data_IF_507159720806
#
_entry.id   IF_507159720806
#
_cell.length_a   1.000
_cell.length_b   1.000
_cell.length_c   1.000
_cell.angle_alpha   90.00
_cell.angle_beta   90.00
_cell.angle_gamma   90.00
#
_symmetry.space_group_name_H-M   'P 1'
#
loop_
_entity.id
_entity.type
_entity.pdbx_description
1 polymer ?
#
# COMPACT_ATOMS: atom_id res chain seq x y z
N UNK A 1 -28.85 -1.48 4.15
CA UNK A 1 -27.95 -0.87 3.93
C UNK A 1 -26.83 -1.72 4.55
N UNK A 2 -25.80 -1.35 3.65
CA UNK A 2 -24.20 -1.86 3.70
C UNK A 2 -23.81 -1.85 5.11
N UNK A 3 -23.70 -2.81 5.92
CA UNK A 3 -23.40 -3.15 7.09
C UNK A 3 -21.62 -2.40 7.28
N UNK A 4 -21.06 -1.01 8.32
CA UNK A 4 -19.86 -0.69 7.77
C UNK A 4 -19.05 -1.43 9.13
N UNK A 5 -18.24 -2.32 8.62
CA UNK A 5 -16.73 -2.89 9.22
C UNK A 5 -15.91 -1.97 10.07
N UNK A 6 -16.05 -1.51 11.00
CA UNK A 6 -14.48 -0.77 11.62
C UNK A 6 -13.66 -1.75 11.51
N UNK A 7 -12.78 -1.50 10.30
CA UNK A 7 -11.42 -2.46 10.17
C UNK A 7 -10.33 -1.80 9.62
N UNK A 8 -9.04 -1.87 10.15
CA UNK A 8 -7.84 -1.02 9.62
C UNK A 8 -6.73 -2.04 9.29
N UNK A 9 -5.77 -1.33 9.06
CA UNK A 9 -4.24 -2.29 9.10
C UNK A 9 -3.79 -3.03 10.42
N UNK A 10 -3.33 -3.94 10.18
CA UNK A 10 -3.10 -4.53 11.26
C UNK A 10 -1.43 -4.27 11.99
N UNK A 11 -1.14 -4.12 13.56
CA UNK A 11 0.26 -4.56 13.77
C UNK A 11 1.02 -5.50 12.94
N UNK A 12 2.20 -4.66 12.31
CA UNK A 12 3.29 -5.26 11.83
C UNK A 12 4.47 -5.05 12.58
N UNK A 13 4.97 -6.19 12.92
CA UNK A 13 5.92 -6.52 14.09
C UNK A 13 7.41 -6.20 13.36
N UNK A 14 7.45 -6.00 11.63
CA UNK A 14 8.89 -5.40 11.36
C UNK A 14 8.71 -4.12 11.38
N UNK A 15 7.78 -3.42 11.85
CA UNK A 15 7.85 -2.22 12.30
C UNK A 15 7.29 -1.51 13.64
N UNK A 16 8.01 -1.81 14.48
CA UNK A 16 7.54 -1.81 16.26
C UNK A 16 7.67 -0.13 16.80
N UNK A 17 8.76 0.77 15.65
CA UNK A 17 8.73 1.91 16.00
C UNK A 17 7.74 3.05 16.18
N UNK A 18 7.60 4.62 16.11
CA UNK A 18 6.49 5.60 16.00
C UNK A 18 6.64 5.25 14.58
N UNK A 19 7.82 5.57 14.06
CA UNK A 19 7.92 5.96 12.81
C UNK A 19 7.45 5.29 11.63
N UNK A 20 6.23 5.31 11.24
CA UNK A 20 5.21 4.54 10.20
C UNK A 20 5.89 4.59 8.97
N UNK A 21 6.92 5.61 8.13
CA UNK A 21 7.03 5.64 6.77
C UNK A 21 7.26 4.65 6.07
N UNK A 22 8.45 3.69 7.03
CA UNK A 22 8.83 2.76 6.44
C UNK A 22 7.49 1.82 6.03
N UNK A 23 7.01 1.53 7.36
CA UNK A 23 5.56 0.43 6.71
C UNK A 23 4.69 1.09 6.08
N UNK A 24 4.30 2.29 5.57
CA UNK A 24 3.49 2.58 4.67
C UNK A 24 4.05 2.75 3.16
N UNK A 25 5.20 2.82 3.01
CA UNK A 25 5.94 2.63 1.71
C UNK A 25 5.90 0.85 1.43
N UNK A 26 6.28 0.10 2.46
CA UNK A 26 6.39 -1.30 2.58
C UNK A 26 5.34 -1.78 1.76
N UNK A 27 4.35 -1.56 2.08
CA UNK A 27 3.16 -1.78 2.05
C UNK A 27 2.12 -1.54 0.26
N UNK A 28 2.92 -0.30 0.24
CA UNK A 28 2.78 0.45 -1.11
C UNK A 28 3.24 -0.52 -2.44
N UNK A 29 4.27 -0.58 -2.07
CA UNK A 29 5.40 -1.34 -2.62
C UNK A 29 4.74 -2.77 -3.04
N UNK A 30 4.48 -3.42 -1.65
CA UNK A 30 3.64 -4.89 -1.77
C UNK A 30 2.75 -5.10 -2.80
N UNK A 31 1.95 -4.16 -2.68
CA UNK A 31 0.81 -3.56 -3.44
C UNK A 31 1.04 -4.19 -4.56
N UNK A 32 2.06 -3.35 -5.39
CA UNK A 32 2.01 -3.13 -6.72
C UNK A 32 3.41 -4.29 -7.16
N UNK A 33 3.85 -4.81 -6.77
CA UNK A 33 4.52 -6.41 -7.09
C UNK A 33 3.45 -7.33 -6.93
N UNK A 34 2.67 -7.38 -6.07
CA UNK A 34 1.43 -7.97 -6.18
C UNK A 34 0.88 -8.38 -7.47
N UNK A 35 0.30 -6.89 -7.82
CA UNK A 35 -0.60 -6.86 -9.14
C UNK A 35 0.39 -7.36 -10.12
N UNK A 36 1.43 -6.31 -9.93
CA UNK A 36 2.60 -7.16 -11.26
C UNK A 36 3.31 -8.52 -11.43
N UNK A 37 3.15 -9.25 -10.14
CA UNK A 37 3.59 -10.62 -10.43
C UNK A 37 1.90 -11.30 -10.61
N UNK A 38 0.64 -10.93 -10.07
CA UNK A 38 -0.49 -12.26 -10.36
C UNK A 38 -1.64 -11.65 -11.34
N UNK A 39 -1.08 -10.20 -11.83
CA UNK A 39 -2.04 -9.50 -13.30
C UNK A 39 -3.23 -9.94 -12.48
N UNK A 40 -4.40 -10.15 -13.11
CA UNK A 40 -5.93 -9.52 -12.68
C UNK A 40 -6.22 -10.93 -11.40
N UNK A 41 -5.75 -11.00 -10.89
CA UNK A 41 -6.21 -12.09 -9.47
C UNK A 41 -6.26 -11.20 -8.55
N UNK A 42 -6.66 -9.93 -8.75
CA UNK A 42 -6.25 -8.80 -7.81
C UNK A 42 -6.98 -8.89 -6.07
N UNK A 43 -8.03 -9.94 -6.26
CA UNK A 43 -8.89 -10.34 -4.61
C UNK A 43 -7.67 -10.28 -4.14
N UNK A 44 -6.47 -11.00 -3.75
CA UNK A 44 -5.56 -11.51 -2.96
C UNK A 44 -4.48 -9.72 -2.68
N UNK A 45 -4.55 -9.44 -3.82
CA UNK A 45 -3.54 -7.85 -3.57
C UNK A 45 -4.58 -7.01 -3.16
N UNK A 46 -6.08 -6.89 -3.03
CA UNK A 46 -6.38 -5.39 -2.48
C UNK A 46 -6.24 -5.20 -0.84
N UNK A 47 -6.30 -6.86 0.19
CA UNK A 47 -5.55 -6.21 1.10
C UNK A 47 -4.42 -5.56 1.36
N UNK A 48 -3.32 -5.39 0.40
CA UNK A 48 -2.71 -4.17 0.64
C UNK A 48 -3.01 -3.05 0.47
N UNK A 49 -3.91 -3.02 -0.78
CA UNK A 49 -4.24 -2.01 -1.16
C UNK A 49 -4.91 -1.38 0.22
N UNK A 50 -5.75 -1.62 0.79
CA UNK A 50 -6.63 -1.44 1.68
C UNK A 50 -5.39 -0.74 3.09
N UNK A 51 -4.48 -1.89 2.80
CA UNK A 51 -3.45 -1.50 3.96
C UNK A 51 -2.77 -0.27 3.82
N UNK A 52 -1.95 0.50 2.68
CA UNK A 52 -1.64 1.21 2.53
C UNK A 52 -2.40 2.66 2.31
N UNK A 53 -3.74 2.75 2.23
CA UNK A 53 -4.60 3.48 1.92
C UNK A 53 -5.08 3.91 3.68
N UNK A 54 -4.84 3.17 4.58
CA UNK A 54 -5.10 3.54 5.73
C UNK A 54 -3.56 3.81 6.81
N UNK A 55 -2.72 3.72 6.17
CA UNK A 55 -1.63 4.19 6.51
C UNK A 55 -0.76 5.05 6.23
N UNK A 56 -0.65 5.51 4.63
CA UNK A 56 0.07 6.25 3.90
C UNK A 56 -0.87 7.45 3.91
N UNK A 57 -0.78 8.48 4.05
CA UNK A 57 -1.05 9.94 3.74
C UNK A 57 -1.51 9.66 1.69
N UNK A 58 -2.44 10.53 1.70
CA UNK A 58 -3.02 10.55 0.56
C UNK A 58 -2.00 11.21 -0.66
N UNK A 59 -1.25 12.58 -0.09
CA UNK A 59 -0.39 13.09 -0.94
C UNK A 59 0.97 11.90 -1.20
N UNK A 60 1.19 11.21 -0.45
CA UNK A 60 2.52 10.76 -0.93
C UNK A 60 1.98 9.62 -1.89
N UNK A 61 0.84 8.99 -2.15
CA UNK A 61 0.26 7.77 -2.16
C UNK A 61 0.29 8.97 -3.46
N UNK A 62 -0.76 9.87 -3.69
CA UNK A 62 -0.37 10.58 -5.30
C UNK A 62 0.85 10.93 -5.41
N UNK A 63 1.93 11.26 -4.86
CA UNK A 63 3.14 11.66 -5.86
C UNK A 63 3.81 10.62 -6.46
N UNK A 64 3.76 9.33 -5.68
CA UNK A 64 4.33 7.86 -5.68
C UNK A 64 3.49 7.36 -7.35
N UNK A 65 2.29 7.60 -6.96
CA UNK A 65 1.50 7.27 -8.62
C UNK A 65 1.99 8.02 -9.63
N UNK A 66 2.18 9.36 -9.71
CA UNK A 66 2.35 10.44 -10.78
C UNK A 66 3.74 10.08 -11.14
N UNK A 67 5.02 9.93 -9.74
CA UNK A 67 6.19 9.29 -10.19
C UNK A 67 6.14 7.39 -11.38
N UNK A 68 5.06 6.54 -10.68
CA UNK A 68 5.12 5.15 -11.45
C UNK A 68 4.57 5.37 -12.90
N UNK A 69 3.84 6.22 -13.27
CA UNK A 69 2.98 6.89 -14.53
C UNK A 69 4.28 7.27 -15.25
N UNK A 70 4.93 8.09 -14.84
CA UNK A 70 6.27 8.90 -15.36
C UNK A 70 7.30 8.19 -15.65
N UNK A 71 7.51 6.91 -14.88
CA UNK A 71 9.00 5.50 -14.88
C UNK A 71 10.07 6.49 -14.25
N UNK A 72 9.35 7.46 -13.30
CA UNK A 72 10.50 7.92 -12.10
C UNK A 72 10.41 7.46 -11.12
N UNK A 73 9.63 6.60 -10.68
CA UNK A 73 10.06 5.98 -9.06
C UNK A 73 10.93 5.52 -8.71
N UNK A 74 11.26 5.59 -7.83
CA UNK A 74 12.90 4.79 -7.28
C UNK A 74 12.93 3.56 -6.34
N UNK A 75 11.56 3.18 -6.11
CA UNK A 75 11.34 2.49 -5.23
C UNK A 75 11.33 1.26 -6.05
N UNK A 76 11.48 -0.22 -5.80
CA UNK A 76 12.01 -1.53 -6.37
C UNK A 76 10.15 -2.22 -6.81
N UNK A 77 9.99 -1.92 -7.44
CA UNK A 77 8.85 -2.34 -8.45
C UNK A 77 8.86 -4.04 -9.03
#
# INVERSE_FOLDING_TARGET
MAEIELKTAPADFRFPTTNQTRHCFTRYIEYHRCVAAKGDEVGDCQKFAKYYRSLCPGEWVEKWNEQRESGTFPGPL
#
